data_IF_615910366879
#
_entry.id   IF_615910366879
#
_cell.length_a   1.000
_cell.length_b   1.000
_cell.length_c   1.000
_cell.angle_alpha   90.00
_cell.angle_beta   90.00
_cell.angle_gamma   90.00
#
_symmetry.space_group_name_H-M   'P 1'
#
loop_
_entity.id
_entity.type
_entity.pdbx_description
1 polymer ?
#
# COMPACT_ATOMS: atom_id res chain seq x y z
N UNK A 1 13.55 6.81 0.55
CA UNK A 1 12.23 7.05 0.50
C UNK A 1 11.94 6.27 2.11
N UNK A 2 10.85 7.36 2.41
CA UNK A 2 10.67 6.98 4.53
C UNK A 2 9.20 6.15 4.31
N UNK A 3 9.70 5.09 4.95
CA UNK A 3 8.47 4.20 5.24
C UNK A 3 7.24 4.50 5.95
N UNK A 4 6.28 4.56 5.73
CA UNK A 4 5.21 5.07 7.36
C UNK A 4 5.15 3.74 7.60
N UNK A 5 4.74 3.54 8.83
CA UNK A 5 4.26 2.33 9.55
C UNK A 5 2.89 3.15 10.09
N UNK A 6 1.88 2.24 8.95
CA UNK A 6 0.25 2.51 8.93
C UNK A 6 -0.56 1.73 9.39
N UNK A 7 0.10 0.07 9.85
CA UNK A 7 -0.59 -1.00 10.05
C UNK A 7 -1.55 -0.96 11.27
N UNK A 8 -0.86 0.17 12.26
CA UNK A 8 -2.29 0.60 12.92
C UNK A 8 -3.42 1.32 12.72
N UNK A 9 -3.10 1.95 11.93
CA UNK A 9 -4.55 3.21 11.09
C UNK A 9 -5.51 2.67 10.03
N UNK A 10 -4.72 1.49 9.87
CA UNK A 10 -5.76 0.98 8.64
C UNK A 10 -6.89 -0.04 9.49
N UNK A 11 -6.65 -0.10 10.84
CA UNK A 11 -7.59 -1.02 11.86
C UNK A 11 -8.63 0.01 12.15
N UNK A 12 -8.14 1.41 12.53
CA UNK A 12 -8.85 2.36 13.08
C UNK A 12 -9.52 3.88 12.29
N UNK A 13 -9.45 3.24 11.15
CA UNK A 13 -10.30 3.83 10.30
C UNK A 13 -10.46 5.19 9.86
N UNK A 14 -9.23 5.79 10.79
CA UNK A 14 -8.87 7.13 10.24
C UNK A 14 -7.59 7.57 9.23
N UNK A 15 -7.62 7.90 8.20
CA UNK A 15 -6.34 7.87 7.67
C UNK A 15 -5.95 9.38 6.87
N UNK A 16 -5.26 10.04 7.41
CA UNK A 16 -4.78 11.16 6.41
C UNK A 16 -4.96 11.45 5.20
N UNK A 17 -5.72 12.38 4.41
CA UNK A 17 -5.67 13.08 3.36
C UNK A 17 -4.46 13.78 2.35
N UNK A 18 -3.34 13.71 1.72
CA UNK A 18 -3.14 14.60 1.41
C UNK A 18 -3.16 15.64 0.16
N UNK A 19 -4.40 15.86 -0.57
CA UNK A 19 -5.10 16.75 -1.30
C UNK A 19 -4.55 16.22 -2.71
N UNK A 20 -3.59 15.58 -2.79
CA UNK A 20 -2.37 15.44 -4.07
C UNK A 20 -3.54 14.59 -4.91
N UNK A 21 -4.57 15.38 -5.75
CA UNK A 21 -4.80 13.75 -6.93
C UNK A 21 -4.65 13.23 -7.65
N UNK A 22 -4.29 12.25 -8.42
CA UNK A 22 -3.54 11.88 -9.52
C UNK A 22 -4.31 11.05 -10.67
N UNK A 23 -4.23 11.72 -11.74
CA UNK A 23 -4.93 11.20 -12.92
C UNK A 23 -5.57 10.14 -13.36
N UNK A 24 -4.67 8.73 -13.14
CA UNK A 24 -4.22 7.62 -13.47
C UNK A 24 -4.59 6.86 -12.25
N UNK A 25 -5.04 7.26 -10.79
CA UNK A 25 -5.75 5.93 -9.76
C UNK A 25 -6.28 5.11 -9.76
N UNK A 26 -7.12 5.26 -10.92
CA UNK A 26 -8.58 4.09 -10.52
C UNK A 26 -7.53 2.80 -12.05
N UNK A 27 -6.75 3.30 -12.94
CA UNK A 27 -6.21 2.21 -13.54
C UNK A 27 -5.28 1.93 -12.70
N UNK A 28 -4.15 2.34 -11.87
CA UNK A 28 -3.60 2.10 -10.41
C UNK A 28 -4.27 0.88 -9.79
N UNK A 29 -5.54 1.29 -9.53
CA UNK A 29 -6.04 0.37 -8.35
C UNK A 29 -6.49 -1.33 -8.95
N UNK A 30 -7.22 -0.90 -10.39
CA UNK A 30 -6.87 -1.75 -11.30
C UNK A 30 -6.00 -2.86 -11.72
N UNK A 31 -4.72 -2.33 -11.90
CA UNK A 31 -3.64 -2.89 -11.42
C UNK A 31 -3.35 -3.53 -10.48
N UNK A 32 -3.74 -3.08 -9.47
CA UNK A 32 -3.24 -3.65 -7.97
C UNK A 32 -3.90 -4.99 -7.55
N UNK A 33 -5.20 -4.49 -7.70
CA UNK A 33 -6.21 -5.42 -7.35
C UNK A 33 -6.35 -6.62 -8.15
N UNK A 34 -5.94 -6.36 -9.52
CA UNK A 34 -5.74 -7.80 -10.34
C UNK A 34 -4.93 -9.16 -9.79
N UNK A 35 -3.90 -8.63 -8.88
CA UNK A 35 -2.80 -9.64 -8.58
C UNK A 35 -3.13 -10.37 -6.97
N UNK A 36 -2.61 -11.96 -7.10
CA UNK A 36 -2.70 -12.61 -6.29
C UNK A 36 -1.21 -12.27 -5.35
N UNK A 37 -1.73 -12.80 -4.01
CA UNK A 37 -0.26 -12.13 -3.36
C UNK A 37 0.48 -13.50 -3.34
N UNK A 38 2.43 -12.66 -3.33
CA UNK A 38 3.45 -13.70 -3.84
C UNK A 38 3.80 -14.29 -2.50
N UNK A 39 3.63 -13.53 -1.04
CA UNK A 39 4.05 -13.51 -0.06
C UNK A 39 2.61 -13.63 1.40
N UNK A 40 2.73 -14.14 2.35
CA UNK A 40 2.05 -13.54 3.42
C UNK A 40 3.24 -13.53 4.41
N UNK A 41 2.95 -12.08 5.06
CA UNK A 41 4.10 -12.02 6.66
C UNK A 41 2.94 -11.48 7.71
N UNK A 42 3.62 -12.83 8.29
CA UNK A 42 2.76 -13.02 9.94
C UNK A 42 4.04 -12.02 11.11
N UNK A 43 3.53 -11.48 11.24
CA UNK A 43 4.38 -10.98 12.45
C UNK A 43 3.68 -10.13 13.59
N UNK A 44 4.30 -9.84 14.18
CA UNK A 44 3.76 -9.53 15.82
C UNK A 44 4.51 -7.93 16.18
N UNK A 45 3.67 -6.97 16.40
CA UNK A 45 4.12 -5.63 16.93
C UNK A 45 3.94 -5.13 18.30
N UNK A 46 4.97 -5.11 19.19
CA UNK A 46 4.14 -4.37 20.15
C UNK A 46 3.60 -2.76 19.97
N UNK A 47 2.18 -2.94 20.61
CA UNK A 47 2.07 -1.25 21.10
C UNK A 47 2.91 -0.74 21.99
N UNK A 48 4.01 0.19 21.76
CA UNK A 48 4.59 0.60 22.79
C UNK A 48 3.71 1.64 24.03
N UNK A 49 2.50 1.95 23.49
CA UNK A 49 1.49 3.11 24.48
C UNK A 49 0.35 1.61 25.68
N UNK A 50 0.19 0.55 25.25
CA UNK A 50 -0.24 -0.47 25.79
C UNK A 50 0.57 -1.55 26.17
N UNK A 51 1.57 -1.54 25.88
CA UNK A 51 2.20 -3.24 26.28
C UNK A 51 1.86 -4.44 25.31
N UNK A 52 0.42 -4.33 24.57
CA UNK A 52 -0.11 -5.46 23.99
C UNK A 52 0.85 -5.98 22.79
N UNK A 53 0.85 -7.21 22.21
CA UNK A 53 1.35 -7.41 21.41
C UNK A 53 0.01 -8.11 19.86
N UNK A 54 0.40 -6.98 19.19
CA UNK A 54 -0.52 -6.84 17.64
C UNK A 54 -0.24 -8.18 16.58
N UNK A 55 -0.78 -8.47 16.34
CA UNK A 55 -1.02 -9.44 15.28
C UNK A 55 -0.84 -8.70 13.76
N UNK A 56 -0.08 -8.99 12.45
CA UNK A 56 -0.03 -7.75 12.09
C UNK A 56 0.18 -9.57 10.59
N UNK A 57 -1.11 -9.73 9.93
CA UNK A 57 -1.07 -10.45 8.85
C UNK A 57 -0.99 -9.92 7.60
N UNK A 58 0.13 -9.34 6.86
CA UNK A 58 -0.10 -8.10 5.60
C UNK A 58 0.53 -9.23 4.07
N UNK A 59 -0.45 -8.96 3.49
CA UNK A 59 -0.38 -9.84 2.54
C UNK A 59 0.68 -8.87 1.02
N UNK A 60 1.44 -9.86 0.76
CA UNK A 60 2.53 -8.50 -0.23
C UNK A 60 2.36 -9.00 -1.71
N UNK A 61 2.36 -8.26 -2.43
CA UNK A 61 1.36 -8.47 -3.87
C UNK A 61 2.99 -7.74 -4.84
N UNK A 62 3.22 -8.67 -5.62
CA UNK A 62 4.22 -7.77 -7.05
C UNK A 62 3.63 -7.87 -8.80
N UNK A 63 3.81 -7.09 -9.44
CA UNK A 63 3.43 -6.81 -10.73
C UNK A 63 4.56 -5.98 -11.09
N UNK A 64 5.44 -6.31 -12.58
CA UNK A 64 6.28 -5.86 -13.57
C UNK A 64 7.82 -5.26 -12.19
N UNK A 65 8.03 -6.05 -11.27
CA UNK A 65 9.15 -5.51 -10.51
C UNK A 65 8.65 -4.85 -9.24
N UNK A 66 7.68 -3.61 -9.30
CA UNK A 66 6.89 -3.44 -7.74
C UNK A 66 6.60 -4.50 -7.09
N UNK A 67 6.66 -4.16 -5.65
CA UNK A 67 5.87 -5.22 -4.85
C UNK A 67 5.09 -3.71 -3.93
N UNK A 68 4.13 -4.21 -3.39
CA UNK A 68 3.37 -3.79 -2.29
C UNK A 68 2.18 -4.13 -1.83
N UNK A 69 1.50 -3.60 -0.50
CA UNK A 69 1.17 -4.27 0.64
C UNK A 69 -0.67 -3.89 0.00
N UNK A 70 -1.58 -5.14 0.68
CA UNK A 70 -2.75 -4.65 0.82
C UNK A 70 -2.91 -3.24 1.15
N UNK A 71 -2.62 -2.82 2.52
CA UNK A 71 -2.33 -1.90 3.20
C UNK A 71 -2.32 -0.43 1.81
N UNK A 72 -1.20 -0.59 1.22
CA UNK A 72 -1.38 0.23 0.13
C UNK A 72 -2.41 0.46 -0.69
N UNK A 73 -2.70 -0.87 -1.43
CA UNK A 73 -3.68 -0.64 -2.35
C UNK A 73 -4.92 0.21 -1.42
N UNK A 74 -5.40 -0.26 0.23
CA UNK A 74 -6.57 0.58 0.60
C UNK A 74 -6.86 1.67 0.91
N UNK A 75 -5.15 2.50 0.97
CA UNK A 75 -5.19 3.67 0.96
C UNK A 75 -5.06 4.51 -0.05
N UNK A 76 -4.82 3.65 -1.10
CA UNK A 76 -4.68 4.46 -2.70
C UNK A 76 -5.90 4.51 -2.79
N UNK A 77 -6.87 3.56 -2.25
CA UNK A 77 -8.07 3.82 -2.71
C UNK A 77 -9.32 4.81 -1.84
N UNK A 78 -9.08 4.67 -0.64
CA UNK A 78 -9.69 5.29 0.27
C UNK A 78 -8.97 7.02 0.35
N UNK A 79 -7.76 7.63 -0.05
CA UNK A 79 -7.23 8.63 0.20
C UNK A 79 -6.77 8.68 -0.82
N UNK A 80 -5.98 10.55 -1.40
CA UNK A 80 -5.12 11.21 -2.18
C UNK A 80 -3.67 10.96 -1.69
N UNK A 81 -3.30 9.88 -2.08
CA UNK A 81 -1.75 9.87 -2.00
C UNK A 81 -1.12 9.85 -3.09
N UNK A 82 0.40 10.74 -2.54
CA UNK A 82 1.73 10.65 -3.67
C UNK A 82 1.85 9.65 -4.07
N UNK A 83 1.92 9.32 -4.92
CA UNK A 83 2.54 7.81 -6.04
C UNK A 83 3.78 8.57 -6.67
N UNK A 84 4.58 7.40 -6.60
CA UNK A 84 5.85 8.56 -7.82
C UNK A 84 6.06 7.73 -8.60
N UNK A 85 5.89 8.30 -9.48
CA UNK A 85 5.93 8.48 -11.23
C UNK A 85 6.39 7.15 -12.12
N UNK A 86 7.70 6.83 -10.80
CA UNK A 86 8.56 4.74 -11.16
C UNK A 86 8.01 4.14 -10.65
N UNK A 87 6.91 4.22 -9.63
CA UNK A 87 6.35 3.44 -9.04
C UNK A 87 4.88 3.30 -9.91
N UNK A 88 3.73 3.78 -10.40
CA UNK A 88 3.22 4.33 -11.20
C UNK A 88 2.99 3.69 -12.52
N UNK A 89 4.26 3.49 -12.98
CA UNK A 89 4.83 3.74 -14.94
C UNK A 89 5.42 2.30 -14.48
N UNK A 90 6.11 1.64 -13.48
CA UNK A 90 6.16 0.24 -13.48
C UNK A 90 5.32 -0.19 -13.56
N UNK A 91 4.76 -0.39 -12.27
CA UNK A 91 3.24 -0.89 -12.33
C UNK A 91 2.21 -0.83 -13.61
N UNK A 92 2.15 -0.23 -13.97
CA UNK A 92 1.17 0.10 -15.68
C UNK A 92 2.32 -0.51 -16.45
N UNK A 93 3.47 -0.36 -16.38
CA UNK A 93 4.37 -0.78 -17.71
C UNK A 93 4.57 0.22 -18.79
N UNK A 94 4.51 1.56 -18.08
CA UNK A 94 5.04 2.46 -18.77
C UNK A 94 6.31 2.75 -19.16
N UNK A 95 6.96 3.15 -19.77
CA UNK A 95 8.70 3.21 -19.58
C UNK A 95 9.54 2.15 -20.09
N UNK A 96 8.96 1.03 -20.16
CA UNK A 96 9.12 -0.22 -20.93
C UNK A 96 9.37 0.15 -22.11
N UNK A 97 10.41 0.61 -22.70
CA UNK A 97 11.40 1.27 -24.38
C UNK A 97 12.35 0.43 -24.29
#
# INVERSE_FOLDING_TARGET
MTIFPITENYHRGAVPRLGVRRDDKDRLLDAMRGQKPIAMAAGYLTDYATGETTNITDAMYEKNGVRWTEEMTYNLEHNDMEVSDEFADALLGRGKR
#
